data_IF_087417107990
#
_entry.id   IF_087417107990
#
_cell.length_a   1.000
_cell.length_b   1.000
_cell.length_c   1.000
_cell.angle_alpha   90.00
_cell.angle_beta   90.00
_cell.angle_gamma   90.00
#
_symmetry.space_group_name_H-M   'P 1'
#
loop_
_entity.id
_entity.type
_entity.pdbx_description
1 polymer ?
#
# COMPACT_ATOMS: atom_id res chain seq x y z
N UNK A 1 -6.33 3.14 -18.42
CA UNK A 1 -6.12 4.64 -18.02
C UNK A 1 -4.94 5.65 -17.36
N UNK A 2 -4.77 5.10 -15.58
CA UNK A 2 -4.34 5.54 -14.78
C UNK A 2 -2.62 5.55 -15.59
N UNK A 3 -1.66 4.94 -16.52
CA UNK A 3 -0.89 5.75 -17.16
C UNK A 3 -1.08 6.79 -17.89
N UNK A 4 -2.06 6.77 -18.84
CA UNK A 4 -2.81 8.30 -19.50
C UNK A 4 -2.86 9.25 -18.97
N UNK A 5 -3.39 9.02 -17.37
CA UNK A 5 -3.93 10.44 -16.73
C UNK A 5 -2.80 10.69 -15.49
N UNK A 6 -1.85 9.79 -15.22
CA UNK A 6 -1.17 10.11 -14.04
C UNK A 6 -0.94 9.76 -12.78
N UNK A 7 -3.14 9.61 -12.81
CA UNK A 7 -2.89 9.58 -11.38
C UNK A 7 -4.25 8.94 -11.30
N UNK A 8 -4.76 8.24 -10.32
CA UNK A 8 -5.40 6.99 -9.74
C UNK A 8 -6.42 7.34 -8.38
N UNK A 9 -7.44 7.46 -8.23
CA UNK A 9 -8.08 6.81 -6.87
C UNK A 9 -8.74 5.53 -6.91
N UNK A 10 -8.29 4.96 -5.88
CA UNK A 10 -8.82 3.44 -6.18
C UNK A 10 -9.07 2.94 -4.47
N UNK A 11 -10.44 2.27 -4.09
CA UNK A 11 -11.30 1.63 -3.13
C UNK A 11 -10.10 0.42 -2.75
N UNK A 12 -10.56 0.04 -1.65
CA UNK A 12 -9.54 -1.37 -1.48
C UNK A 12 -10.14 -2.64 -2.44
N UNK A 13 -9.17 -3.45 -2.61
CA UNK A 13 -9.34 -4.33 -3.34
C UNK A 13 -9.22 -5.78 -2.57
N UNK A 14 -10.39 -6.67 -2.92
CA UNK A 14 -9.92 -8.06 -1.74
C UNK A 14 -8.99 -8.80 -2.12
N UNK A 15 -7.99 -9.43 -1.72
CA UNK A 15 -7.25 -10.67 -2.38
C UNK A 15 -7.32 -11.77 -2.00
N UNK A 16 -8.13 -12.55 -2.93
CA UNK A 16 -8.25 -13.70 -2.54
C UNK A 16 -7.99 -14.57 -1.89
N UNK A 17 -7.69 -15.29 -1.07
CA UNK A 17 -6.84 -16.22 -0.06
C UNK A 17 -6.07 -17.80 -0.64
N UNK A 18 -6.94 -17.58 -1.86
CA UNK A 18 -6.83 -19.10 -2.98
C UNK A 18 -5.53 -19.20 -3.14
N UNK A 19 -4.77 -20.11 -3.35
CA UNK A 19 -3.32 -19.96 -3.78
C UNK A 19 -3.34 -19.96 -5.15
N UNK A 20 -2.77 -19.20 -6.16
CA UNK A 20 -2.38 -18.72 -7.33
C UNK A 20 -2.85 -17.81 -7.91
N UNK A 21 -3.58 -16.57 -7.10
CA UNK A 21 -3.43 -15.18 -7.69
C UNK A 21 -2.46 -14.62 -7.20
N UNK A 22 -1.52 -13.52 -7.68
CA UNK A 22 -1.58 -12.68 -7.57
C UNK A 22 -1.82 -11.47 -7.36
N UNK A 23 -1.78 -10.89 -5.93
CA UNK A 23 -2.56 -9.05 -5.65
C UNK A 23 -2.67 -8.50 -6.42
N UNK A 24 -3.70 -7.94 -7.17
CA UNK A 24 -3.90 -7.00 -7.66
C UNK A 24 -3.46 -5.68 -7.51
N UNK A 25 -2.92 -5.42 -6.20
CA UNK A 25 -2.58 -4.44 -5.35
C UNK A 25 -0.81 -4.44 -5.74
N UNK A 26 -0.04 -5.58 -5.63
CA UNK A 26 0.66 -5.90 -5.74
C UNK A 26 1.32 -5.78 -7.48
N UNK A 27 0.40 -6.23 -8.21
CA UNK A 27 0.60 -6.61 -9.87
C UNK A 27 0.49 -5.02 -10.36
N UNK A 28 -0.31 -4.02 -9.89
CA UNK A 28 -0.61 -2.45 -9.79
C UNK A 28 0.96 -1.21 -9.69
N UNK A 29 1.02 -2.25 -8.67
CA UNK A 29 2.40 -1.32 -7.90
C UNK A 29 3.79 -1.46 -8.90
N UNK A 30 4.26 -2.76 -9.00
CA UNK A 30 5.10 -2.87 -10.15
C UNK A 30 4.71 -2.40 -11.50
N UNK A 31 3.66 -2.57 -12.34
CA UNK A 31 3.50 -2.32 -13.45
C UNK A 31 3.15 -0.58 -13.72
N UNK A 32 3.33 0.10 -12.37
CA UNK A 32 3.17 1.45 -12.64
C UNK A 32 3.95 2.23 -12.04
N UNK A 33 5.34 0.91 -11.35
CA UNK A 33 6.42 1.70 -10.63
C UNK A 33 6.41 2.37 -9.33
N UNK A 34 5.36 2.12 -8.50
CA UNK A 34 4.50 2.84 -7.48
C UNK A 34 5.74 2.61 -6.29
N UNK A 35 7.34 3.01 -6.00
CA UNK A 35 8.10 2.43 -5.09
C UNK A 35 7.55 2.89 -3.72
N UNK A 36 7.12 4.29 -4.22
CA UNK A 36 7.24 4.82 -2.53
C UNK A 36 5.82 4.77 -1.76
N UNK A 37 5.30 4.33 -0.43
CA UNK A 37 4.29 4.40 -0.19
C UNK A 37 4.16 5.13 1.19
N UNK A 38 3.67 6.42 0.90
CA UNK A 38 3.24 7.39 2.04
C UNK A 38 1.96 7.20 2.76
N UNK A 39 2.57 6.71 4.39
CA UNK A 39 1.30 6.79 5.54
C UNK A 39 1.57 7.37 6.21
N UNK A 40 0.78 9.11 6.44
CA UNK A 40 0.66 10.17 7.28
C UNK A 40 -0.22 9.35 8.73
N UNK A 41 0.13 9.54 9.89
CA UNK A 41 -0.54 9.33 10.78
C UNK A 41 -0.91 10.35 11.92
N UNK A 42 -1.68 11.01 12.23
CA UNK A 42 -1.59 11.68 13.01
C UNK A 42 -3.35 11.73 14.10
N UNK A 43 -2.85 12.40 15.36
CA UNK A 43 -3.95 12.45 15.85
C UNK A 43 -4.99 13.75 15.22
N UNK A 44 -6.28 13.37 15.52
CA UNK A 44 -7.19 14.01 15.00
C UNK A 44 -7.83 14.16 16.18
N UNK A 45 -8.16 16.31 16.17
CA UNK A 45 -9.21 16.72 17.04
C UNK A 45 -10.27 16.18 16.86
N UNK A 46 -10.78 16.04 18.42
CA UNK A 46 -12.23 15.50 18.80
C UNK A 46 -12.09 14.04 18.45
N UNK A 47 -11.23 13.25 18.43
CA UNK A 47 -11.20 12.07 18.39
C UNK A 47 -10.15 11.33 19.17
N UNK A 48 -10.86 10.89 20.39
CA UNK A 48 -9.59 9.98 21.59
C UNK A 48 -9.37 9.18 21.31
N UNK A 49 -8.29 9.04 21.32
CA UNK A 49 -7.21 7.07 21.23
C UNK A 49 -6.77 7.27 22.48
N UNK A 50 -5.87 6.32 22.44
CA UNK A 50 -5.10 5.93 23.71
C UNK A 50 -3.12 6.57 23.40
N UNK A 51 -3.46 7.41 22.25
CA UNK A 51 -2.53 8.01 22.38
C UNK A 51 -2.52 9.71 22.03
N UNK A 52 -2.20 10.42 22.83
CA UNK A 52 -1.90 12.05 22.33
C UNK A 52 -0.48 12.16 21.33
N UNK A 53 -1.02 13.31 20.59
CA UNK A 53 -0.03 14.31 19.81
C UNK A 53 0.97 13.16 18.66
N UNK A 54 0.30 12.74 18.35
CA UNK A 54 0.91 11.32 17.16
C UNK A 54 1.12 12.28 16.33
N UNK A 55 2.11 12.79 15.34
CA UNK A 55 2.90 13.44 13.92
C UNK A 55 3.58 12.97 13.68
N UNK A 56 3.43 11.75 12.95
CA UNK A 56 4.43 10.69 12.20
C UNK A 56 3.98 10.43 10.28
N UNK A 57 5.25 10.19 9.29
CA UNK A 57 4.96 9.56 8.20
C UNK A 57 5.85 8.28 8.14
N UNK A 58 4.89 7.36 8.14
CA UNK A 58 6.07 5.88 7.60
C UNK A 58 6.22 6.43 6.04
N UNK A 59 6.71 6.01 5.75
CA UNK A 59 7.59 6.19 4.29
C UNK A 59 7.95 4.40 4.00
N UNK A 60 7.22 3.37 2.86
CA UNK A 60 7.74 2.15 3.41
C UNK A 60 7.54 2.08 1.64
N UNK A 61 8.42 1.03 1.57
CA UNK A 61 9.49 0.45 0.28
C UNK A 61 8.10 -0.80 -0.18
N UNK A 62 7.90 -0.56 -1.60
CA UNK A 62 6.28 -0.77 -2.06
C UNK A 62 6.85 -1.96 -3.72
N UNK A 63 8.22 -2.05 -3.73
CA UNK A 63 8.43 -2.74 -5.01
C UNK A 63 9.23 -3.93 -4.78
N UNK A 64 10.07 -4.19 -3.82
CA UNK A 64 10.70 -5.28 -3.27
C UNK A 64 10.27 -6.18 -2.03
N UNK A 65 11.28 -6.90 -1.25
CA UNK A 65 11.18 -7.18 -0.33
C UNK A 65 10.86 -8.32 0.01
N UNK A 66 9.94 -8.46 1.21
CA UNK A 66 8.84 -9.68 1.54
C UNK A 66 7.75 -9.97 0.47
N UNK A 67 7.46 -9.10 -0.10
CA UNK A 67 6.72 -9.08 -1.45
C UNK A 67 6.90 -9.29 -2.72
N UNK A 68 8.33 -9.74 -2.22
CA UNK A 68 9.10 -10.24 -3.96
C UNK A 68 8.22 -11.34 -4.55
N UNK A 69 7.72 -12.44 -3.36
CA UNK A 69 7.15 -13.65 -3.95
C UNK A 69 8.48 -15.04 -4.42
N UNK A 70 9.27 -14.31 -3.84
CA UNK A 70 10.55 -15.48 -4.40
C UNK A 70 10.47 -16.69 -3.28
N UNK A 71 9.56 -17.75 -3.02
CA UNK A 71 9.91 -18.92 -2.11
C UNK A 71 10.13 -20.33 -2.84
N UNK A 72 11.42 -20.68 -2.35
CA UNK A 72 11.87 -22.31 -2.31
C UNK A 72 11.63 -22.56 -0.88
N UNK A 73 11.33 -24.21 -1.01
CA UNK A 73 11.13 -25.32 -0.12
C UNK A 73 12.58 -25.41 0.67
#
# INVERSE_FOLDING_TARGET
>A
SVRRNGVGLKGPMATPIAKGHRSLNLTLRKELGLYANVRPCYSLPGYKTRYDNVDLVTIRENTEGEYSGLEHQ
#
